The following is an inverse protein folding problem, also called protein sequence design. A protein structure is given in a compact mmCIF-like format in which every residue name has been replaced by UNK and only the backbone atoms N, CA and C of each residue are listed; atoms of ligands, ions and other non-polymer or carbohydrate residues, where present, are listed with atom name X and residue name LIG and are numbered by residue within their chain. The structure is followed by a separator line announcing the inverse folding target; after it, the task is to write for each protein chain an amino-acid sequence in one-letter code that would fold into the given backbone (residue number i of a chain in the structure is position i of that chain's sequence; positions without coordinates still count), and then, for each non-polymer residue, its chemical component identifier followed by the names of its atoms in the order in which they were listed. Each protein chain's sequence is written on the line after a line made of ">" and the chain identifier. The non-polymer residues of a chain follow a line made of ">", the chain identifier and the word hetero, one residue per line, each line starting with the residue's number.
data_IF_175918300297
#
_entry.id   IF_175918300297
#
_cell.length_a   1.000
_cell.length_b   1.000
_cell.length_c   1.000
_cell.angle_alpha   90.00
_cell.angle_beta   90.00
_cell.angle_gamma   90.00
#
_symmetry.space_group_name_H-M   'P 1'
#
loop_
_entity.id
_entity.type
_entity.pdbx_description
1 polymer ?
#
# COMPACT_ATOMS: atom_id res chain seq x y z
N UNK A 1 7.48 3.17 -19.48
CA UNK A 1 7.75 4.46 -20.38
C UNK A 1 8.20 4.09 -21.84
N UNK A 2 7.25 4.10 -23.12
CA UNK A 2 7.19 3.69 -23.73
C UNK A 2 7.66 4.64 -25.50
N UNK A 3 7.49 5.92 -24.76
CA UNK A 3 7.70 7.43 -25.19
C UNK A 3 6.79 7.27 -26.70
N UNK A 4 5.36 6.27 -26.09
CA UNK A 4 4.37 7.23 -27.34
C UNK A 4 2.93 7.63 -26.18
N UNK A 5 2.64 6.19 -25.89
CA UNK A 5 1.04 5.84 -24.34
C UNK A 5 1.93 6.54 -23.10
N UNK A 6 2.88 5.86 -22.76
CA UNK A 6 3.49 6.73 -21.59
C UNK A 6 4.53 7.25 -22.15
N UNK A 7 4.51 8.83 -22.16
CA UNK A 7 6.36 9.33 -22.82
C UNK A 7 7.08 9.41 -21.40
N UNK A 8 6.68 9.33 -20.28
CA UNK A 8 7.47 9.88 -19.11
C UNK A 8 6.55 8.96 -17.96
N UNK A 9 7.60 8.83 -17.00
CA UNK A 9 6.94 8.61 -15.91
C UNK A 9 5.66 8.86 -15.09
N UNK A 10 4.79 8.17 -14.83
CA UNK A 10 3.55 8.45 -14.99
C UNK A 10 3.05 8.90 -13.68
N UNK A 11 3.54 8.86 -12.61
CA UNK A 11 3.88 9.41 -11.05
C UNK A 11 4.11 10.53 -11.21
N UNK A 12 5.40 10.57 -12.26
CA UNK A 12 6.16 12.12 -12.04
C UNK A 12 4.80 12.95 -12.83
N UNK A 13 4.36 12.83 -13.87
CA UNK A 13 3.21 13.17 -14.90
C UNK A 13 2.30 13.60 -14.41
N UNK A 14 1.69 12.83 -13.23
CA UNK A 14 0.85 13.15 -12.31
C UNK A 14 0.71 14.85 -11.40
N UNK A 15 2.22 14.00 -10.78
CA UNK A 15 2.62 15.01 -9.57
C UNK A 15 3.07 16.53 -10.51
N UNK A 16 3.76 16.77 -11.50
CA UNK A 16 3.74 17.64 -12.01
C UNK A 16 2.41 18.77 -12.45
N UNK A 17 1.35 18.34 -11.98
CA UNK A 17 0.14 18.86 -12.60
C UNK A 17 -0.37 18.98 -14.32
N UNK A 18 0.39 18.79 -14.43
CA UNK A 18 0.41 18.71 -16.49
C UNK A 18 -0.46 17.98 -16.76
N UNK A 19 -0.63 16.19 -15.99
CA UNK A 19 -1.52 15.21 -16.83
C UNK A 19 -3.30 15.48 -16.35
N UNK A 20 -3.81 15.75 -16.79
CA UNK A 20 -5.45 15.49 -16.47
C UNK A 20 -5.61 16.54 -15.22
N UNK A 21 -5.10 17.97 -15.57
CA UNK A 21 -5.62 18.73 -14.33
C UNK A 21 -6.88 19.24 -14.02
N UNK A 22 -7.82 19.00 -14.40
CA UNK A 22 -9.38 19.09 -14.58
C UNK A 22 -10.29 18.31 -14.14
N UNK A 23 -9.48 16.76 -14.02
CA UNK A 23 -10.39 15.91 -13.52
C UNK A 23 -10.25 15.86 -12.05
N UNK A 24 -11.76 15.37 -11.46
CA UNK A 24 -11.55 15.12 -10.08
C UNK A 24 -11.45 13.58 -9.88
N UNK A 25 -11.00 13.29 -9.15
CA UNK A 25 -10.32 11.63 -8.80
C UNK A 25 -10.78 10.96 -7.36
N UNK A 26 -11.31 9.72 -7.32
CA UNK A 26 -11.33 9.61 -6.33
C UNK A 26 -10.54 8.23 -6.22
N UNK A 27 -9.72 7.76 -5.33
CA UNK A 27 -8.60 6.20 -5.20
C UNK A 27 -8.60 5.94 -3.73
N UNK A 28 -8.13 5.26 -3.50
CA UNK A 28 -8.10 3.99 -2.53
C UNK A 28 -7.38 3.16 -2.07
N UNK A 29 -7.05 2.45 -1.02
CA UNK A 29 -7.13 1.12 -0.90
C UNK A 29 -7.64 0.48 -0.14
N UNK A 30 -7.48 -0.79 0.36
CA UNK A 30 -8.07 -1.54 1.41
C UNK A 30 -7.09 -1.77 2.26
N UNK A 31 -7.62 -2.05 4.02
CA UNK A 31 -6.88 -1.93 5.26
C UNK A 31 -5.56 -3.11 5.17
N UNK A 32 -6.32 -4.16 4.46
CA UNK A 32 -5.34 -5.45 4.83
C UNK A 32 -4.84 -5.76 3.54
N UNK A 33 -5.08 -5.16 2.48
CA UNK A 33 -4.42 -4.97 0.88
C UNK A 33 -3.52 -7.03 0.92
N UNK A 34 -2.52 -6.46 1.31
CA UNK A 34 -1.34 -8.07 1.00
C UNK A 34 -1.90 -9.26 1.69
N UNK A 35 -3.33 -9.31 2.22
CA UNK A 35 -3.64 -10.44 2.74
C UNK A 35 -4.28 -11.28 1.59
N UNK A 36 -4.49 -10.84 0.33
CA UNK A 36 -5.15 -12.34 -0.69
C UNK A 36 -4.24 -12.45 -0.88
N UNK A 37 -2.94 -11.98 -1.29
CA UNK A 37 -1.70 -13.32 -1.46
C UNK A 37 -1.43 -13.79 -0.49
N UNK A 38 -0.89 -13.09 0.87
CA UNK A 38 -0.47 -14.23 1.94
C UNK A 38 -1.33 -15.29 2.15
N UNK A 39 -2.14 -14.77 2.87
CA UNK A 39 -3.03 -15.83 3.94
C UNK A 39 -3.57 -17.31 2.58
N UNK A 40 -3.89 -17.02 1.52
CA UNK A 40 -3.90 -18.23 0.75
C UNK A 40 -2.66 -19.15 0.11
N UNK A 41 -2.89 -20.45 0.83
CA UNK A 41 -1.12 -20.79 0.93
C UNK A 41 -0.21 -20.87 2.29
N UNK A 42 -0.46 -20.23 2.88
CA UNK A 42 0.04 -20.24 4.28
C UNK A 42 0.81 -19.61 4.28
N UNK A 43 1.32 -18.41 3.20
CA UNK A 43 2.43 -17.62 3.58
C UNK A 43 2.26 -16.16 4.26
N UNK A 44 1.85 -16.06 5.14
CA UNK A 44 1.53 -15.39 6.16
C UNK A 44 2.45 -16.13 7.46
N UNK A 45 2.04 -17.07 7.69
CA UNK A 45 3.16 -17.72 8.95
C UNK A 45 4.60 -17.93 7.90
N UNK A 46 4.73 -18.38 7.42
CA UNK A 46 6.46 -18.19 6.98
C UNK A 46 6.94 -17.49 6.54
N UNK A 47 6.12 -15.86 6.42
CA UNK A 47 6.80 -14.51 6.24
C UNK A 47 6.60 -14.12 7.62
N UNK A 48 5.99 -14.63 8.45
CA UNK A 48 6.24 -14.62 10.13
C UNK A 48 7.44 -15.27 10.85
N UNK A 49 7.77 -16.67 10.19
CA UNK A 49 8.90 -17.32 10.59
C UNK A 49 10.03 -16.83 10.12
N UNK A 50 10.04 -15.90 9.11
CA UNK A 50 11.56 -15.25 8.55
C UNK A 50 11.81 -13.84 9.32
N UNK A 51 10.88 -13.15 10.08
CA UNK A 51 11.00 -12.65 11.27
C UNK A 51 11.50 -10.95 10.74
N UNK A 52 13.06 -11.05 11.16
CA UNK A 52 13.44 -9.88 11.16
C UNK A 52 14.25 -9.88 9.45
N UNK A 53 14.48 -10.91 8.88
CA UNK A 53 14.80 -11.43 7.64
C UNK A 53 14.04 -10.43 6.65
N UNK A 54 12.51 -11.14 6.70
CA UNK A 54 11.11 -10.54 5.87
C UNK A 54 11.41 -8.87 5.83
N UNK A 55 11.63 -8.62 7.47
CA UNK A 55 11.35 -6.96 7.82
C UNK A 55 12.14 -5.87 6.73
N UNK A 56 13.79 -6.95 6.85
CA UNK A 56 15.26 -6.16 6.62
C UNK A 56 14.60 -5.91 4.66
N UNK A 57 14.28 -7.10 4.22
CA UNK A 57 13.85 -7.36 2.79
C UNK A 57 12.92 -6.13 2.46
N UNK A 58 11.68 -6.65 3.12
CA UNK A 58 10.78 -5.12 2.92
C UNK A 58 11.00 -3.65 3.40
N UNK A 59 12.04 -3.17 4.24
CA UNK A 59 12.72 -2.32 4.22
C UNK A 59 13.50 -1.81 2.62
N UNK A 60 14.32 -2.70 2.54
CA UNK A 60 15.06 -2.60 1.55
C UNK A 60 14.19 -2.47 0.47
N UNK A 61 13.61 -3.15 -0.12
CA UNK A 61 11.98 -2.77 -1.47
C UNK A 61 11.78 -1.44 -1.09
N UNK A 62 11.27 -1.03 0.07
CA UNK A 62 10.31 0.27 0.42
C UNK A 62 11.21 1.25 0.58
N UNK A 63 12.60 1.17 0.76
CA UNK A 63 13.53 2.42 0.32
C UNK A 63 13.10 2.91 2.07
N UNK A 64 13.37 2.24 3.14
CA UNK A 64 12.99 2.81 4.43
C UNK A 64 13.94 2.28 5.59
N UNK A 65 14.09 3.09 6.69
CA UNK A 65 15.18 2.92 7.57
C UNK A 65 14.30 2.05 8.82
N UNK A 66 14.90 1.74 9.92
CA UNK A 66 14.22 1.11 11.09
C UNK A 66 13.18 2.04 12.37
N UNK A 67 13.54 3.15 11.86
CA UNK A 67 12.47 3.89 12.29
C UNK A 67 11.03 3.77 12.01
N UNK A 68 10.77 3.49 10.58
CA UNK A 68 9.49 3.22 10.22
C UNK A 68 9.24 1.53 11.01
N UNK A 69 9.64 0.54 10.69
CA UNK A 69 9.45 -0.66 11.42
C UNK A 69 9.13 -0.37 12.80
N UNK A 70 9.65 0.46 13.66
CA UNK A 70 9.48 0.71 14.74
C UNK A 70 7.99 1.60 15.16
N UNK A 71 8.18 2.36 14.65
CA UNK A 71 6.76 2.67 14.36
C UNK A 71 5.72 2.55 14.21
N UNK A 72 5.58 1.29 13.04
CA UNK A 72 4.69 0.02 13.03
C UNK A 72 4.49 -0.36 13.94
N UNK A 73 5.18 -1.42 14.44
CA UNK A 73 5.46 -1.88 16.24
C UNK A 73 5.11 -1.09 17.09
N UNK A 74 5.29 0.57 17.02
CA UNK A 74 4.11 1.33 18.62
C UNK A 74 2.80 1.54 18.21
N UNK A 75 2.53 1.50 16.62
CA UNK A 75 1.11 1.55 16.49
C UNK A 75 0.45 0.22 16.49
N UNK A 76 1.40 -0.86 16.52
CA UNK A 76 0.45 -2.42 16.38
C UNK A 76 1.39 -3.38 17.16
N UNK A 77 1.08 -3.06 18.80
CA UNK A 77 2.24 -3.60 19.44
C UNK A 77 1.73 -5.71 19.18
N UNK A 78 0.44 -5.93 18.65
CA UNK A 78 0.72 -7.17 18.05
C UNK A 78 0.70 -7.67 17.30
N UNK A 79 0.92 -7.51 16.04
CA UNK A 79 1.52 -7.57 14.99
C UNK A 79 2.64 -8.12 14.64
N UNK A 80 2.61 -8.87 14.10
CA UNK A 80 3.75 -10.15 13.32
C UNK A 80 4.67 -9.64 12.32
N UNK A 81 5.70 -10.21 12.01
CA UNK A 81 6.58 -9.59 10.76
C UNK A 81 5.65 -9.75 9.19
N UNK A 82 4.66 -10.27 9.39
CA UNK A 82 3.87 -10.35 7.70
C UNK A 82 3.26 -9.21 8.01
N UNK A 83 2.56 -9.25 8.83
CA UNK A 83 1.86 -8.14 9.24
C UNK A 83 2.74 -6.82 8.79
N UNK A 84 3.24 -6.39 9.58
CA UNK A 84 4.30 -5.27 9.50
C UNK A 84 4.35 -4.96 7.90
N UNK A 85 5.10 -6.10 7.16
CA UNK A 85 5.77 -6.30 5.89
C UNK A 85 4.53 -5.96 5.11
N UNK A 86 3.30 -6.51 5.23
CA UNK A 86 2.16 -5.85 4.65
C UNK A 86 1.35 -4.64 4.40
N UNK A 87 2.09 -3.94 5.36
CA UNK A 87 1.41 -2.83 5.93
C UNK A 87 2.49 -1.59 5.49
N UNK A 88 3.72 -2.05 5.41
CA UNK A 88 5.05 -1.10 4.42
C UNK A 88 4.84 -1.40 3.47
N UNK A 89 4.54 -2.70 2.60
CA UNK A 89 4.49 -2.35 1.08
C UNK A 89 3.20 -1.68 0.72
N UNK A 90 1.90 -1.81 1.01
CA UNK A 90 1.02 -1.20 1.19
C UNK A 90 1.22 0.38 0.78
N UNK A 91 1.88 0.89 1.96
CA UNK A 91 2.27 2.38 2.37
C UNK A 91 3.13 2.61 0.87
N UNK A 92 4.40 1.86 0.87
CA UNK A 92 5.44 2.26 -0.34
C UNK A 92 4.58 1.97 -2.07
N UNK A 93 3.46 1.50 -1.97
CA UNK A 93 3.08 1.35 -3.24
C UNK A 93 1.46 2.05 -3.21
N UNK A 94 0.76 2.14 -2.23
CA UNK A 94 -0.54 2.65 -2.45
C UNK A 94 -0.67 4.24 -1.65
N UNK A 95 -0.45 3.43 -0.26
CA UNK A 95 -1.50 4.65 0.68
C UNK A 95 -0.20 6.21 0.36
N UNK A 96 1.37 5.82 0.66
CA UNK A 96 1.79 7.35 0.10
C UNK A 96 2.02 7.79 -1.24
N UNK A 97 2.21 7.18 -2.46
CA UNK A 97 2.02 7.78 -3.57
C UNK A 97 0.43 8.55 -3.72
N UNK A 98 -0.77 7.63 -3.69
CA UNK A 98 -1.98 8.59 -3.55
C UNK A 98 -2.19 9.76 -2.64
N UNK A 99 -1.49 9.48 -1.45
CA UNK A 99 -1.78 11.24 -0.97
C UNK A 99 -0.58 11.79 -1.40
N UNK A 100 0.46 11.83 -2.03
CA UNK A 100 1.15 12.79 -2.88
C UNK A 100 0.52 13.30 -3.96
N UNK A 101 -0.25 12.15 -4.74
CA UNK A 101 -1.24 12.64 -5.98
C UNK A 101 -1.95 13.57 -5.08
N UNK A 102 -2.88 13.01 -4.41
CA UNK A 102 -4.33 13.72 -3.96
C UNK A 102 -3.77 15.38 -3.55
N UNK A 103 -2.29 15.72 -2.98
CA UNK A 103 -1.86 16.82 -2.59
C UNK A 103 -1.56 17.68 -3.80
N UNK A 104 -0.80 17.06 -4.58
CA UNK A 104 -0.19 17.66 -5.64
C UNK A 104 -1.39 18.71 -6.69
N UNK A 105 -2.42 17.87 -6.11
CA UNK A 105 -3.47 18.32 -7.42
C UNK A 105 -4.50 19.50 -7.39
N UNK A 106 -4.63 20.48 -8.16
CA UNK A 106 -5.75 21.60 -8.32
C UNK A 106 -7.05 21.11 -8.22
N UNK A 107 -7.29 20.11 -8.54
CA UNK A 107 -9.03 19.67 -8.98
C UNK A 107 -8.75 18.60 -7.88
N UNK A 108 -10.50 18.78 -6.99
CA UNK A 108 -10.74 17.85 -5.97
C UNK A 108 -9.92 16.16 -5.89
N UNK A 109 -9.64 15.86 -4.73
CA UNK A 109 -9.23 14.65 -5.00
C UNK A 109 -9.69 13.88 -3.16
N UNK A 110 -10.78 13.01 -3.94
CA UNK A 110 -11.13 12.16 -2.62
C UNK A 110 -10.01 10.96 -2.39
N UNK A 111 -9.55 10.95 -1.06
CA UNK A 111 -9.22 9.62 -0.52
C UNK A 111 -10.12 8.93 0.31
N UNK A 112 -10.27 7.04 0.22
CA UNK A 112 -10.56 6.49 1.06
C UNK A 112 -9.67 5.10 1.71
N UNK A 113 -10.08 4.85 2.72
CA UNK A 113 -9.39 3.05 3.21
C UNK A 113 -10.66 2.35 3.40
N UNK A 114 -10.58 1.41 2.20
CA UNK A 114 -11.45 0.20 2.73
C UNK A 114 -11.26 -0.45 3.73
N UNK A 115 -12.10 -0.46 5.00
CA UNK A 115 -11.99 -1.13 6.42
C UNK A 115 -12.75 -2.50 6.94
N UNK A 116 -13.68 -2.80 5.48
CA UNK A 116 -14.60 -4.08 5.62
C UNK A 116 -14.16 -4.96 5.96
N UNK A 117 -13.93 -5.76 6.87
CA UNK A 117 -13.43 -6.80 6.78
C UNK A 117 -14.04 -8.69 5.72
N UNK A 118 -13.10 -9.25 5.24
CA UNK A 118 -14.33 -10.47 5.01
C UNK A 118 -14.59 -11.11 6.16
N UNK A 119 -15.44 -12.27 6.02
CA UNK A 119 -16.02 -13.04 6.66
C UNK A 119 -15.13 -14.80 6.46
N UNK A 120 -14.11 -14.32 5.86
CA UNK A 120 -13.41 -15.87 5.60
C UNK A 120 -12.21 -15.31 6.43
N UNK A 121 -11.29 -16.39 7.61
CA UNK A 121 -10.89 -16.31 8.17
C UNK A 121 -9.25 -15.40 7.88
N UNK A 122 -8.86 -14.42 9.01
CA UNK A 122 -7.76 -14.08 8.59
C UNK A 122 -7.22 -13.41 7.22
N UNK A 123 -8.31 -13.14 6.18
CA UNK A 123 -8.23 -12.33 5.04
C UNK A 123 -8.44 -10.81 5.20
N UNK A 124 -8.81 -10.55 6.92
CA UNK A 124 -9.28 -9.20 6.52
C UNK A 124 -10.08 -8.26 5.73
N UNK A 125 -9.77 -6.82 5.49
CA UNK A 125 -10.26 -6.04 4.42
C UNK A 125 -8.96 -6.57 3.69
N UNK A 126 -8.73 -7.09 2.60
CA UNK A 126 -7.94 -7.69 1.78
C UNK A 126 -8.17 -7.16 0.29
N UNK A 127 -7.01 -7.03 -0.22
CA UNK A 127 -7.28 -6.57 -2.00
C UNK A 127 -8.39 -6.74 -2.79
N UNK A 128 -9.36 -6.38 -3.45
CA UNK A 128 -10.60 -6.09 -4.37
C UNK A 128 -11.79 -6.84 -3.63
N UNK A 129 -11.56 -6.47 -2.44
CA UNK A 129 -12.98 -7.20 -1.55
C UNK A 129 -14.33 -5.94 -1.54
N UNK A 130 -13.81 -4.78 -2.39
CA UNK A 130 -14.66 -3.68 -1.96
C UNK A 130 -15.30 -3.81 -3.33
N UNK A 131 -14.92 -4.39 -4.14
CA UNK A 131 -15.63 -4.55 -5.58
C UNK A 131 -17.36 -5.69 -5.45
N UNK A 132 -17.87 -6.50 -4.29
CA UNK A 132 -18.32 -7.19 -3.80
C UNK A 132 -17.76 -8.63 -4.15
#
# INVERSE_FOLDING_TARGET
>A
VDGDVLPRDPLEALLDGGASPDVDLMMGWTRDEYRLWLVPGGLLERVDRLGAVALAGARARCHCGNEVVRGYRALRPGAGAAETVGQLVTDHLLRIPLHRLADARPAPSYVYEFAWPSNLPDLGACHALELG
#
